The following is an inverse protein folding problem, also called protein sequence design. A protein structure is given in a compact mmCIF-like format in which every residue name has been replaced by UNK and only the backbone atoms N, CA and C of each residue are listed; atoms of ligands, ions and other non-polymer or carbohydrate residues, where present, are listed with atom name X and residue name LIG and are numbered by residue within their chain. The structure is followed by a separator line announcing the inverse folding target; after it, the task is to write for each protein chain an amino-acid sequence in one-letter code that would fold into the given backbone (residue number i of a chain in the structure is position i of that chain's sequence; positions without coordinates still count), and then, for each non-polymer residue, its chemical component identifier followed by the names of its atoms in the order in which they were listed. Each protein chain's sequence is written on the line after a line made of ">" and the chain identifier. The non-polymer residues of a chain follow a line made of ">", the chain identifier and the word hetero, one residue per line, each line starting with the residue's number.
data_IF_352219113737
#
_entry.id   IF_352219113737
#
_cell.length_a   1.000
_cell.length_b   1.000
_cell.length_c   1.000
_cell.angle_alpha   90.00
_cell.angle_beta   90.00
_cell.angle_gamma   90.00
#
_symmetry.space_group_name_H-M   'P 1'
#
loop_
_entity.id
_entity.type
_entity.pdbx_description
1 polymer ?
#
# COMPACT_ATOMS: atom_id res chain seq x y z
N UNK A 1 -17.28 20.61 14.94
CA UNK A 1 -17.63 19.75 14.48
C UNK A 1 -17.18 19.44 13.04
N UNK A 2 -16.89 20.52 12.35
CA UNK A 2 -16.58 20.08 10.97
C UNK A 2 -15.19 19.19 10.44
N UNK A 3 -14.07 19.67 11.21
CA UNK A 3 -12.93 19.10 11.25
C UNK A 3 -12.86 17.47 11.22
N UNK A 4 -13.44 17.28 12.62
CA UNK A 4 -13.45 15.73 12.75
C UNK A 4 -14.12 15.14 12.02
N UNK A 5 -15.20 15.31 10.71
CA UNK A 5 -16.16 14.77 9.66
C UNK A 5 -15.25 14.84 9.11
N UNK A 6 -14.26 16.12 8.48
CA UNK A 6 -13.37 16.01 7.13
C UNK A 6 -12.20 14.81 7.67
N UNK A 7 -11.59 14.93 8.36
CA UNK A 7 -10.29 14.40 8.49
C UNK A 7 -10.60 12.72 8.89
N UNK A 8 -11.33 12.49 9.57
CA UNK A 8 -11.81 10.51 9.85
C UNK A 8 -13.08 10.30 8.87
N UNK A 9 -13.85 10.88 8.82
CA UNK A 9 -14.74 10.01 7.74
C UNK A 9 -14.85 10.25 6.35
N UNK A 10 -14.26 11.26 5.74
CA UNK A 10 -14.05 11.84 4.04
C UNK A 10 -12.50 10.89 3.90
N UNK A 11 -11.73 11.14 4.79
CA UNK A 11 -10.29 10.69 4.66
C UNK A 11 -9.86 9.57 4.35
N UNK A 12 -10.41 8.81 5.54
CA UNK A 12 -10.35 7.23 6.02
C UNK A 12 -10.68 6.57 4.39
N UNK A 13 -11.95 6.40 3.97
CA UNK A 13 -12.75 6.18 2.87
C UNK A 13 -11.28 6.27 1.43
N UNK A 14 -11.11 7.04 1.61
CA UNK A 14 -9.98 7.17 0.49
C UNK A 14 -8.80 6.64 0.54
N UNK A 15 -8.15 6.64 1.62
CA UNK A 15 -6.70 6.20 1.97
C UNK A 15 -6.65 4.64 2.53
N UNK A 16 -7.72 4.28 2.94
CA UNK A 16 -8.21 2.69 3.18
C UNK A 16 -8.03 1.53 1.96
N UNK A 17 -8.27 1.68 0.50
CA UNK A 17 -8.19 1.52 -0.43
C UNK A 17 -7.02 1.58 -0.68
N UNK A 18 -6.24 2.61 -0.76
CA UNK A 18 -4.39 2.30 -0.82
C UNK A 18 -3.43 1.50 0.24
N UNK A 19 -4.18 1.39 1.32
CA UNK A 19 -3.41 0.68 2.44
C UNK A 19 -3.79 -0.81 2.36
N UNK A 20 -4.96 -1.32 1.84
CA UNK A 20 -5.25 -2.83 1.97
C UNK A 20 -5.17 -3.34 0.42
N UNK A 21 -4.88 -2.58 -0.73
CA UNK A 21 -4.69 -3.07 -1.91
C UNK A 21 -2.94 -3.12 -2.55
N UNK A 22 -2.47 -4.44 -2.33
CA UNK A 22 -1.71 -5.09 -3.24
C UNK A 22 -1.04 -3.75 -4.24
N UNK A 23 -0.04 -3.85 -4.80
CA UNK A 23 0.61 -3.01 -5.95
C UNK A 23 0.07 -3.32 -7.20
N UNK A 24 0.01 -4.55 -7.50
CA UNK A 24 -0.67 -4.86 -8.81
C UNK A 24 -2.18 -4.57 -8.95
N UNK A 25 -2.94 -4.72 -7.68
CA UNK A 25 -4.24 -4.38 -7.58
C UNK A 25 -4.74 -3.35 -7.14
N UNK A 26 -4.12 -2.16 -6.73
CA UNK A 26 -4.20 -0.79 -6.54
C UNK A 26 -5.22 -0.06 -7.35
N UNK A 27 -4.82 -0.08 -8.83
CA UNK A 27 -5.28 0.28 -9.82
C UNK A 27 -6.92 -0.20 -10.08
N UNK A 28 -7.25 -1.16 -10.17
CA UNK A 28 -8.47 -1.78 -10.21
C UNK A 28 -9.31 -1.21 -9.03
N UNK A 29 -8.72 -1.55 -7.78
CA UNK A 29 -9.48 -1.00 -6.48
C UNK A 29 -9.86 0.25 -6.89
N UNK A 30 -8.86 1.05 -6.98
CA UNK A 30 -9.81 2.31 -6.86
C UNK A 30 -10.06 2.86 -7.79
N UNK A 31 -9.99 2.28 -9.20
CA UNK A 31 -11.13 2.45 -10.19
C UNK A 31 -12.72 1.74 -9.52
N UNK A 32 -12.38 0.88 -9.12
CA UNK A 32 -13.86 0.19 -8.92
C UNK A 32 -14.61 0.92 -7.55
N UNK A 33 -13.87 1.81 -6.57
CA UNK A 33 -13.79 2.64 -5.62
C UNK A 33 -14.71 3.91 -6.44
N UNK A 34 -13.70 4.29 -7.23
CA UNK A 34 -14.35 5.86 -7.38
C UNK A 34 -15.42 5.41 -7.86
N UNK A 35 -15.65 4.03 -9.28
CA UNK A 35 -17.06 4.08 -10.16
C UNK A 35 -18.25 4.16 -8.99
N UNK A 36 -18.06 3.25 -7.82
CA UNK A 36 -18.88 3.06 -6.87
C UNK A 36 -19.54 3.94 -5.92
N UNK A 37 -18.47 4.97 -6.08
CA UNK A 37 -18.68 5.89 -5.28
C UNK A 37 -19.75 6.89 -6.11
N UNK A 38 -19.57 7.41 -7.13
CA UNK A 38 -20.09 7.61 -8.39
C UNK A 38 -21.40 7.52 -8.61
N UNK A 39 -21.85 5.54 -8.54
CA UNK A 39 -22.78 5.22 -8.91
C UNK A 39 -23.91 5.51 -7.18
N UNK A 40 -23.29 5.54 -6.11
CA UNK A 40 -23.95 6.12 -5.26
C UNK A 40 -24.51 7.19 -5.20
N UNK A 41 -22.99 7.99 -5.53
CA UNK A 41 -24.01 9.35 -5.40
C UNK A 41 -24.90 9.70 -6.67
N UNK A 42 -24.99 9.06 -7.77
CA UNK A 42 -25.89 9.07 -8.36
C UNK A 42 -27.64 8.89 -8.28
N UNK A 43 -27.43 7.26 -7.50
CA UNK A 43 -28.26 6.61 -6.84
C UNK A 43 -29.65 7.81 -5.21
N UNK A 44 -28.16 8.29 -4.95
CA UNK A 44 -28.55 8.97 -3.86
C UNK A 44 -29.69 10.42 -4.54
N UNK A 45 -28.70 10.69 -5.59
CA UNK A 45 -29.65 12.40 -6.13
C UNK A 45 -30.67 11.79 -6.74
N UNK A 46 -30.87 10.73 -7.54
CA UNK A 46 -31.96 10.42 -8.06
C UNK A 46 -33.41 9.79 -7.21
N UNK A 47 -33.09 8.78 -6.01
CA UNK A 47 -34.03 8.40 -4.88
C UNK A 47 -34.68 9.56 -4.04
N UNK A 48 -33.49 10.73 -4.03
CA UNK A 48 -33.86 11.71 -3.19
C UNK A 48 -35.30 12.72 -3.56
N UNK A 49 -35.41 13.43 -4.49
CA UNK A 49 -36.42 13.81 -4.80
C UNK A 49 -38.01 13.46 -5.01
N UNK A 50 -38.04 11.80 -5.46
CA UNK A 50 -39.52 10.97 -4.93
C UNK A 50 -39.40 10.72 -3.60
N UNK A 51 -38.72 10.26 -2.61
CA UNK A 51 -38.38 10.18 -1.25
C UNK A 51 -38.75 11.22 -0.79
N UNK A 52 -38.60 12.75 -0.87
CA UNK A 52 -38.78 13.63 0.03
C UNK A 52 -40.32 13.72 -0.51
N UNK A 53 -41.10 13.73 -1.70
CA UNK A 53 -42.01 13.37 -2.10
C UNK A 53 -43.34 12.90 -1.40
N UNK A 54 -42.65 11.78 -1.58
CA UNK A 54 -43.47 10.92 -0.63
C UNK A 54 -43.49 10.84 0.78
N UNK A 55 -42.34 10.60 1.47
CA UNK A 55 -42.56 10.70 2.82
C UNK A 55 -42.00 11.91 3.40
N UNK A 56 -41.60 12.97 3.07
CA UNK A 56 -41.89 13.99 3.51
C UNK A 56 -40.49 14.03 4.86
N UNK A 57 -40.17 14.18 6.16
CA UNK A 57 -39.62 14.22 7.26
C UNK A 57 -38.67 13.09 7.30
N UNK A 58 -40.01 11.78 7.31
CA UNK A 58 -40.01 10.14 7.33
C UNK A 58 -38.78 9.98 6.60
N UNK A 59 -38.14 10.65 5.64
CA UNK A 59 -37.51 10.37 4.90
C UNK A 59 -35.83 10.45 5.32
N UNK A 60 -35.82 11.17 5.87
CA UNK A 60 -34.02 11.26 6.77
C UNK A 60 -34.32 10.21 7.71
N UNK A 61 -34.97 9.32 8.43
CA UNK A 61 -34.92 8.17 9.16
C UNK A 61 -33.97 7.69 8.51
N UNK A 62 -34.74 7.03 7.05
CA UNK A 62 -33.71 5.85 6.36
C UNK A 62 -32.11 6.20 6.16
N UNK A 63 -31.87 8.04 6.01
CA UNK A 63 -31.04 8.35 6.45
C UNK A 63 -29.56 7.60 7.32
N UNK A 64 -30.66 8.20 8.49
CA UNK A 64 -29.95 8.11 9.60
C UNK A 64 -29.96 6.31 9.80
N UNK A 65 -30.45 5.70 9.44
CA UNK A 65 -30.51 4.14 9.77
C UNK A 65 -29.27 3.30 8.83
N UNK A 66 -28.98 4.39 7.65
CA UNK A 66 -28.23 3.52 6.41
C UNK A 66 -26.78 4.43 6.71
N UNK A 67 -26.63 5.93 7.90
CA UNK A 67 -25.44 5.84 8.63
C UNK A 67 -24.90 4.66 9.45
N UNK A 68 -25.99 4.97 10.42
CA UNK A 68 -26.07 4.19 11.58
C UNK A 68 -25.16 2.92 11.27
N UNK A 69 -26.20 1.86 10.22
CA UNK A 69 -25.39 0.75 9.27
C UNK A 69 -23.94 0.66 9.40
N UNK A 70 -23.10 1.86 8.87
CA UNK A 70 -22.05 1.63 8.53
C UNK A 70 -20.93 1.27 9.78
N UNK A 71 -21.40 1.74 11.09
CA UNK A 71 -20.84 1.54 11.89
C UNK A 71 -20.50 -0.24 12.66
N UNK A 72 -21.37 -0.91 12.54
CA UNK A 72 -21.25 -2.05 12.77
C UNK A 72 -20.19 -2.63 11.57
N UNK A 73 -20.65 -2.40 10.35
CA UNK A 73 -20.49 -2.85 9.19
C UNK A 73 -18.79 -2.53 9.22
N UNK A 74 -18.11 -1.40 9.55
CA UNK A 74 -16.60 -1.34 9.96
C UNK A 74 -16.16 -1.92 10.96
N UNK A 75 -16.79 -2.21 12.34
CA UNK A 75 -16.59 -2.86 12.91
C UNK A 75 -16.52 -3.77 13.35
N UNK A 76 -16.90 -4.77 12.09
CA UNK A 76 -16.75 -6.75 12.01
C UNK A 76 -16.25 -6.63 10.72
N UNK A 77 -16.18 -6.37 9.62
CA UNK A 77 -15.20 -6.09 8.71
C UNK A 77 -14.02 -5.25 8.31
N UNK A 78 -13.71 -4.28 9.04
CA UNK A 78 -12.57 -3.56 8.90
C UNK A 78 -11.48 -4.09 9.48
N UNK A 79 -10.37 -4.56 9.07
CA UNK A 79 -8.81 -5.27 10.02
C UNK A 79 -8.72 -4.10 10.53
N UNK A 80 -7.61 -3.91 11.78
CA UNK A 80 -7.25 -2.32 11.68
C UNK A 80 -5.46 -2.49 10.74
N UNK A 81 -5.53 -1.73 10.03
CA UNK A 81 -4.59 -1.67 9.13
C UNK A 81 -3.08 -0.56 9.71
N UNK A 82 -3.33 0.16 10.72
CA UNK A 82 -2.63 1.36 11.30
C UNK A 82 -0.78 0.23 11.80
N UNK A 83 0.16 1.25 11.22
CA UNK A 83 1.45 0.52 11.59
C UNK A 83 1.90 -0.57 11.23
N UNK A 84 1.08 -1.24 10.24
CA UNK A 84 1.63 -2.38 9.60
C UNK A 84 2.58 -1.77 8.10
N UNK A 85 3.36 -3.23 7.13
CA UNK A 85 3.97 -2.56 6.16
C UNK A 85 2.79 -3.24 4.54
N UNK A 86 2.80 -2.68 3.78
CA UNK A 86 2.03 -3.19 2.69
C UNK A 86 2.23 -4.61 2.24
N UNK A 87 3.52 -5.09 2.68
CA UNK A 87 4.12 -6.87 2.44
C UNK A 87 3.14 -7.42 3.91
N UNK A 88 3.24 -6.87 5.02
CA UNK A 88 2.79 -7.85 6.14
C UNK A 88 0.87 -7.97 5.87
N UNK A 89 0.50 -7.22 5.26
CA UNK A 89 -0.98 -6.86 4.89
C UNK A 89 -1.22 -8.48 3.72
N UNK A 90 -0.44 -7.75 2.75
CA UNK A 90 -0.63 -8.80 1.30
C UNK A 90 -0.35 -10.43 2.50
N UNK A 91 0.91 -10.60 3.30
CA UNK A 91 0.99 -12.03 3.96
C UNK A 91 -0.05 -12.40 4.37
N UNK A 92 -0.75 -11.10 5.52
CA UNK A 92 -1.96 -11.63 6.30
C UNK A 92 -3.39 -12.14 5.17
N UNK A 93 -3.38 -11.86 4.10
CA UNK A 93 -4.65 -12.18 3.59
C UNK A 93 -4.48 -13.44 2.20
N UNK A 94 -2.53 -13.34 2.30
CA UNK A 94 -2.66 -14.69 1.29
C UNK A 94 -2.51 -16.25 2.65
N UNK A 95 -2.13 -15.59 4.54
CA UNK A 95 -2.51 -16.82 5.02
C UNK A 95 -3.93 -17.20 6.10
N UNK A 96 -4.62 -16.08 6.06
CA UNK A 96 -5.85 -15.94 6.90
C UNK A 96 -7.24 -15.50 6.23
N UNK A 97 -8.35 -16.26 5.28
CA UNK A 97 -8.85 -16.17 4.79
C UNK A 97 -10.67 -15.84 5.37
N UNK A 98 -10.37 -15.80 6.69
CA UNK A 98 -11.21 -15.48 7.56
C UNK A 98 -11.89 -14.07 7.22
N UNK A 99 -13.34 -13.89 6.79
CA UNK A 99 -14.20 -12.78 6.11
C UNK A 99 -14.71 -12.32 7.32
N UNK A 100 -14.57 -12.52 8.70
CA UNK A 100 -14.83 -11.71 9.92
C UNK A 100 -13.73 -11.48 11.01
N UNK A 101 -13.60 -10.42 10.50
CA UNK A 101 -12.24 -9.66 11.34
C UNK A 101 -12.81 -9.75 13.52
N UNK A 102 -13.57 -9.82 13.57
CA UNK A 102 -13.47 -10.13 15.38
C UNK A 102 -12.99 -11.54 15.96
N UNK A 103 -13.14 -12.13 15.26
CA UNK A 103 -12.20 -13.68 15.84
C UNK A 103 -10.65 -13.45 15.72
N UNK A 104 -10.31 -12.70 14.90
CA UNK A 104 -8.63 -12.88 14.99
C UNK A 104 -7.94 -11.37 15.72
N UNK A 105 -7.52 -11.80 16.74
CA UNK A 105 -6.59 -11.04 17.69
C UNK A 105 -4.98 -10.13 16.94
N UNK A 106 -4.86 -11.08 16.22
CA UNK A 106 -3.84 -10.67 15.09
C UNK A 106 -4.34 -9.42 14.04
N UNK A 107 -5.41 -9.20 13.38
CA UNK A 107 -6.16 -8.71 12.97
C UNK A 107 -7.02 -6.90 13.48
N UNK A 108 -7.30 -7.22 14.95
CA UNK A 108 -7.58 -6.29 15.34
C UNK A 108 -6.84 -4.84 16.37
N UNK A 109 -5.48 -5.93 16.27
CA UNK A 109 -4.43 -5.39 17.18
C UNK A 109 -3.67 -3.72 16.17
N UNK A 110 -3.83 -2.85 17.38
CA UNK A 110 -3.33 -1.42 16.33
C UNK A 110 -1.78 -1.36 16.73
N UNK A 111 -1.15 -2.27 16.83
CA UNK A 111 0.14 -2.48 17.29
C UNK A 111 0.82 -3.49 16.46
N UNK A 112 1.59 -3.45 15.72
CA UNK A 112 2.71 -4.18 14.62
C UNK A 112 2.99 -5.72 15.42
N UNK A 113 1.90 -7.04 15.02
CA UNK A 113 2.80 -7.97 16.00
C UNK A 113 3.80 -8.60 15.78
N UNK A 114 4.50 -8.94 16.55
CA UNK A 114 6.15 -9.02 16.80
C UNK A 114 6.43 -10.63 16.03
N UNK A 115 5.34 -11.19 15.67
CA UNK A 115 5.53 -12.06 14.55
C UNK A 115 5.91 -11.69 12.76
N UNK A 116 5.14 -10.60 12.83
CA UNK A 116 6.16 -9.69 11.41
C UNK A 116 7.38 -9.40 11.68
N UNK A 117 7.80 -8.13 12.48
CA UNK A 117 9.14 -8.28 12.72
C UNK A 117 10.08 -9.32 13.04
N UNK A 118 9.73 -10.35 13.25
CA UNK A 118 10.52 -11.29 13.29
C UNK A 118 10.36 -12.16 12.34
N UNK A 119 9.76 -11.93 11.16
CA UNK A 119 9.44 -12.56 9.78
C UNK A 119 10.56 -11.87 8.62
N UNK A 120 10.52 -10.50 8.67
CA UNK A 120 11.56 -9.78 8.34
C UNK A 120 12.64 -9.21 9.09
N UNK A 121 13.17 -9.49 10.09
CA UNK A 121 14.42 -10.05 10.63
C UNK A 121 15.49 -11.54 10.10
N UNK A 122 14.66 -12.14 9.74
CA UNK A 122 14.64 -13.70 9.28
C UNK A 122 14.37 -13.26 7.50
N UNK A 123 13.46 -12.58 6.64
CA UNK A 123 13.77 -12.19 5.30
C UNK A 123 15.51 -11.22 5.13
N UNK A 124 15.58 -10.33 6.15
CA UNK A 124 16.66 -9.89 6.06
C UNK A 124 18.14 -10.79 6.30
N UNK A 125 18.03 -11.97 7.14
CA UNK A 125 19.21 -12.22 7.53
C UNK A 125 19.05 -13.48 6.96
N UNK A 126 18.18 -13.56 5.58
CA UNK A 126 18.12 -14.78 4.45
C UNK A 126 18.77 -13.87 3.65
N UNK A 127 18.62 -12.70 3.29
CA UNK A 127 19.39 -11.87 2.14
C UNK A 127 20.22 -11.94 2.19
N UNK A 128 20.69 -11.71 3.73
CA UNK A 128 22.13 -11.16 4.16
C UNK A 128 23.18 -12.44 3.92
N UNK A 129 22.15 -13.62 3.99
CA UNK A 129 23.19 -15.16 3.80
C UNK A 129 23.53 -15.68 2.31
N UNK A 130 22.45 -14.64 2.14
CA UNK A 130 22.36 -15.31 0.25
C UNK A 130 23.67 -14.93 -0.33
N UNK A 131 24.32 -13.38 0.31
CA UNK A 131 25.36 -12.70 -0.41
C UNK A 131 26.61 -13.25 0.30
N UNK A 132 26.90 -14.03 0.38
CA UNK A 132 28.18 -14.57 0.85
C UNK A 132 29.41 -13.43 0.87
N UNK A 133 29.84 -13.07 2.31
CA UNK A 133 31.32 -11.88 2.18
C UNK A 133 31.73 -12.09 1.32
N UNK A 134 32.17 -13.17 0.54
CA UNK A 134 32.93 -14.01 -0.47
C UNK A 134 32.50 -13.06 -1.62
N UNK A 135 31.51 -12.89 -2.34
CA UNK A 135 30.96 -12.72 -3.12
C UNK A 135 30.74 -11.22 -3.47
N UNK A 136 30.73 -10.49 -2.18
CA UNK A 136 30.54 -9.17 -1.60
C UNK A 136 32.04 -8.73 -2.49
N UNK A 137 32.85 -9.18 -1.70
CA UNK A 137 34.39 -9.49 -1.94
C UNK A 137 34.58 -9.26 -3.70
N UNK A 138 34.05 -9.99 -4.01
CA UNK A 138 34.32 -10.75 -5.45
C UNK A 138 33.59 -9.78 -6.46
N UNK A 139 32.70 -9.35 -6.45
CA UNK A 139 31.81 -7.98 -6.83
C UNK A 139 32.69 -6.47 -6.84
N UNK A 140 33.29 -6.60 -5.65
CA UNK A 140 34.25 -5.14 -5.63
C UNK A 140 35.00 -5.22 -6.10
N UNK A 141 36.07 -6.75 -6.11
CA UNK A 141 37.25 -6.51 -6.80
C UNK A 141 36.86 -6.85 -8.80
N UNK A 142 35.70 -7.00 -8.75
CA UNK A 142 35.26 -7.13 -10.82
C UNK A 142 34.65 -5.71 -10.47
N UNK A 143 34.44 -5.37 -9.96
CA UNK A 143 34.06 -3.44 -10.37
C UNK A 143 35.41 -2.58 -10.07
N UNK A 144 36.25 -2.93 -9.00
CA UNK A 144 37.43 -1.88 -9.11
C UNK A 144 38.31 -2.58 -10.39
N UNK A 145 38.45 -3.79 -10.93
CA UNK A 145 39.29 -3.96 -12.41
C UNK A 145 38.21 -3.28 -13.20
N UNK A 146 37.08 -3.51 -13.24
CA UNK A 146 36.87 -3.10 -14.60
C UNK A 146 37.11 -0.86 -14.49
N UNK A 147 37.25 -0.33 -13.18
CA UNK A 147 37.61 1.09 -13.59
C UNK A 147 38.61 0.97 -13.49
N UNK A 148 39.39 -0.10 -13.54
CA UNK A 148 40.91 0.22 -13.91
C UNK A 148 41.32 -0.08 -15.28
N UNK A 149 40.35 -0.84 -15.81
CA UNK A 149 40.60 -1.05 -17.62
C UNK A 149 40.14 -0.15 -18.21
N UNK A 150 38.84 0.85 -17.81
CA UNK A 150 38.31 2.11 -18.31
C UNK A 150 39.23 2.88 -18.06
N UNK A 151 40.32 2.97 -17.26
CA UNK A 151 40.93 4.27 -16.75
C UNK A 151 42.33 3.86 -17.66
N UNK A 152 42.74 2.79 -17.63
CA UNK A 152 44.04 2.49 -18.56
C UNK A 152 43.52 2.57 -20.19
N UNK A 153 42.72 2.06 -20.48
CA UNK A 153 41.79 2.80 -22.14
C UNK A 153 42.02 4.05 -22.70
N UNK A 154 41.53 5.06 -21.19
CA UNK A 154 41.42 6.48 -21.69
C UNK A 154 43.07 7.08 -21.41
N UNK A 155 43.60 6.10 -20.49
CA UNK A 155 45.08 6.92 -21.00
C UNK A 155 45.98 6.45 -21.62
N UNK A 156 45.74 5.18 -22.67
CA UNK A 156 46.16 5.08 -24.06
C UNK A 156 45.22 5.75 -25.05
N UNK A 157 44.36 6.00 -25.09
CA UNK A 157 43.62 7.14 -25.81
C UNK A 157 44.21 8.22 -25.67
N UNK A 158 44.58 8.74 -24.48
CA UNK A 158 45.46 10.54 -24.78
C UNK A 158 46.26 10.45 -25.21
N UNK A 159 47.38 8.85 -25.02
CA UNK A 159 48.65 8.88 -25.44
C UNK A 159 48.76 8.88 -27.14
N UNK A 160 48.01 7.83 -27.93
CA UNK A 160 47.99 7.81 -28.74
C UNK A 160 47.11 9.26 -29.55
N UNK A 161 46.54 10.17 -29.10
CA UNK A 161 45.96 11.24 -29.34
C UNK A 161 46.92 12.47 -29.16
N UNK A 162 47.85 12.37 -28.22
CA UNK A 162 49.30 12.81 -28.25
C UNK A 162 50.25 12.77 -29.51
N UNK A 163 50.64 12.15 -29.57
CA UNK A 163 51.40 11.43 -30.87
C UNK A 163 50.64 11.75 -32.13
N UNK A 164 49.79 11.32 -32.53
CA UNK A 164 48.98 11.94 -33.78
C UNK A 164 48.74 13.83 -34.14
N UNK A 165 49.15 14.91 -33.29
CA UNK A 165 49.00 16.26 -33.20
C UNK A 165 50.48 16.45 -33.41
N UNK A 166 51.40 15.41 -33.27
CA UNK A 166 53.28 15.59 -33.32
C UNK A 166 53.95 15.34 -34.11
N UNK A 167 52.82 15.05 -36.03
CA UNK A 167 53.53 14.39 -37.17
C UNK A 167 52.50 15.44 -38.01
#
# INVERSE_FOLDING_TARGET
>A
MTYFFGIGWQGVPWLYPTEINSLSMRTKGAALGTATNWIVNFMVVEITPPGISALGWQFYIIWTVLNFSFVPIVYFFYPETSDRSLEDIDRYFANNQDILVFRDKDATSSKRPLKYIAQEEEAIRKRNSGVMPGEVEDMLRRRGAAEKLKKGSEDTEMAFGEHKERA
#
